data_IF_602068770701
#
_entry.id   IF_602068770701
#
_cell.length_a   1.000
_cell.length_b   1.000
_cell.length_c   1.000
_cell.angle_alpha   90.00
_cell.angle_beta   90.00
_cell.angle_gamma   90.00
#
_symmetry.space_group_name_H-M   'P 1'
#
loop_
_entity.id
_entity.type
_entity.pdbx_description
1 polymer ?
#
# COMPACT_ATOMS: atom_id res chain seq x y z
N UNK A 1 -17.40 23.80 -13.53
CA UNK A 1 -17.30 22.31 -12.72
C UNK A 1 -16.20 21.34 -13.20
N UNK A 2 -14.84 22.10 -13.46
CA UNK A 2 -13.39 21.64 -13.64
C UNK A 2 -12.87 21.40 -12.54
N UNK A 3 -12.79 21.96 -11.93
CA UNK A 3 -12.21 21.83 -10.29
C UNK A 3 -12.07 21.09 -9.06
N UNK A 4 -12.66 20.72 -9.13
CA UNK A 4 -13.35 19.40 -7.93
C UNK A 4 -12.96 18.15 -9.11
N UNK A 5 -13.17 17.90 -10.14
CA UNK A 5 -12.69 16.79 -11.14
C UNK A 5 -10.99 17.01 -11.27
N UNK A 6 -10.73 17.85 -11.78
CA UNK A 6 -9.08 17.55 -11.69
C UNK A 6 -8.13 17.81 -10.52
N UNK A 7 -8.94 18.23 -9.23
CA UNK A 7 -8.18 17.86 -8.06
C UNK A 7 -8.62 16.76 -7.88
N UNK A 8 -9.69 15.68 -8.15
CA UNK A 8 -9.81 14.04 -7.56
C UNK A 8 -8.89 13.61 -9.11
N UNK A 9 -8.56 13.90 -9.88
CA UNK A 9 -7.87 12.88 -10.88
C UNK A 9 -5.84 13.61 -10.49
N UNK A 10 -5.46 14.55 -10.04
CA UNK A 10 -4.64 14.80 -9.03
C UNK A 10 -4.02 14.38 -8.18
N UNK A 11 -5.31 13.69 -7.23
CA UNK A 11 -5.60 13.11 -6.04
C UNK A 11 -4.78 11.33 -6.49
N UNK A 12 -5.69 10.93 -6.97
CA UNK A 12 -5.85 9.21 -8.09
C UNK A 12 -4.99 9.35 -8.52
N UNK A 13 -3.57 9.96 -9.33
CA UNK A 13 -2.60 10.15 -10.34
C UNK A 13 -1.72 9.32 -9.60
N UNK A 14 -1.25 9.57 -8.18
CA UNK A 14 -0.50 8.92 -7.60
C UNK A 14 -0.42 7.25 -6.85
N UNK A 15 -1.57 6.96 -6.65
CA UNK A 15 -2.29 5.80 -5.44
C UNK A 15 -1.41 4.74 -6.61
N UNK A 16 -2.29 4.35 -8.04
CA UNK A 16 -1.30 3.79 -8.77
C UNK A 16 0.50 3.56 -8.77
N UNK A 17 0.81 4.94 -8.66
CA UNK A 17 2.32 4.68 -8.90
C UNK A 17 3.24 4.02 -7.29
N UNK A 18 2.53 4.45 -6.39
CA UNK A 18 3.23 4.25 -5.16
C UNK A 18 2.92 2.72 -5.17
N UNK A 19 1.77 2.78 -5.07
CA UNK A 19 1.30 0.72 -5.18
C UNK A 19 2.12 0.10 -5.64
N UNK A 20 2.08 0.23 -7.05
CA UNK A 20 2.93 -0.76 -7.82
C UNK A 20 4.51 -0.25 -7.20
N UNK A 21 4.99 0.38 -7.01
CA UNK A 21 6.38 0.68 -6.09
C UNK A 21 6.48 0.11 -5.00
N UNK A 22 5.45 -0.01 -4.06
CA UNK A 22 5.55 -0.64 -2.63
C UNK A 22 5.51 -2.08 -3.09
N UNK A 23 4.29 -3.26 -4.08
CA UNK A 23 4.52 -4.15 -4.42
C UNK A 23 5.63 -4.54 -4.94
N UNK A 24 5.90 -3.79 -5.92
CA UNK A 24 8.11 -4.06 -6.55
C UNK A 24 8.84 -4.50 -5.38
N UNK A 25 8.76 -3.43 -4.52
CA UNK A 25 9.81 -3.70 -3.36
C UNK A 25 9.52 -5.10 -2.18
N UNK A 26 8.21 -5.44 -1.96
CA UNK A 26 7.31 -6.33 -1.72
C UNK A 26 8.20 -7.75 -2.21
N UNK A 27 7.89 -7.96 -3.55
CA UNK A 27 8.50 -8.80 -4.53
C UNK A 27 10.09 -9.17 -4.27
N UNK A 28 10.70 -7.92 -3.96
CA UNK A 28 12.04 -7.98 -4.04
C UNK A 28 12.77 -8.52 -3.23
N UNK A 29 11.35 -8.07 -1.94
CA UNK A 29 12.24 -8.94 -0.69
C UNK A 29 11.65 -9.99 -0.70
N UNK A 30 10.78 -10.72 -1.06
CA UNK A 30 10.56 -11.66 -1.14
C UNK A 30 11.99 -13.14 -2.75
N UNK A 31 12.05 -12.34 -3.54
CA UNK A 31 12.92 -12.79 -4.21
C UNK A 31 14.27 -12.95 -3.27
N UNK A 32 14.52 -11.85 -2.25
CA UNK A 32 15.81 -12.10 -1.58
C UNK A 32 15.87 -13.07 -0.57
N UNK A 33 14.74 -13.31 0.45
CA UNK A 33 14.17 -14.24 0.97
C UNK A 33 14.46 -15.72 0.34
N UNK A 34 13.90 -15.93 -0.43
CA UNK A 34 13.89 -17.06 -1.23
C UNK A 34 15.31 -17.48 -1.75
N UNK A 35 16.04 -16.57 -2.33
CA UNK A 35 17.65 -16.74 -2.15
C UNK A 35 18.62 -16.82 -1.19
N UNK A 36 17.96 -16.21 -0.33
CA UNK A 36 18.65 -16.50 1.35
C UNK A 36 18.19 -18.06 1.66
N UNK A 37 17.17 -18.50 1.49
CA UNK A 37 16.53 -19.33 1.61
C UNK A 37 17.39 -20.96 1.16
N UNK A 38 17.23 -20.83 -0.30
CA UNK A 38 18.11 -21.59 -0.89
C UNK A 38 19.68 -21.51 -0.70
N UNK A 39 20.24 -20.62 -0.03
CA UNK A 39 22.02 -20.77 -0.13
C UNK A 39 21.66 -21.49 1.67
N UNK A 40 20.93 -20.92 2.41
CA UNK A 40 20.82 -21.65 3.62
C UNK A 40 20.79 -23.58 3.43
N UNK A 41 19.93 -24.14 2.48
CA UNK A 41 19.63 -24.86 2.37
C UNK A 41 21.01 -25.84 2.02
N UNK A 42 21.25 -25.47 0.96
CA UNK A 42 22.77 -25.91 -0.10
C UNK A 42 23.37 -25.92 1.65
N UNK A 43 24.09 -24.95 2.67
CA UNK A 43 24.98 -24.72 3.36
C UNK A 43 24.56 -25.91 4.63
N UNK A 44 23.24 -26.27 5.00
CA UNK A 44 22.66 -27.16 6.02
C UNK A 44 23.26 -28.61 4.98
N UNK A 45 22.45 -28.61 3.94
CA UNK A 45 23.10 -29.89 3.07
C UNK A 45 24.38 -30.49 3.14
N UNK A 46 25.50 -29.22 2.97
CA UNK A 46 27.05 -29.77 3.17
C UNK A 46 27.20 -29.64 4.40
N UNK A 47 26.69 -29.44 6.27
CA UNK A 47 26.96 -29.37 6.83
C UNK A 47 26.62 -30.62 7.39
N UNK A 48 25.73 -31.01 7.34
CA UNK A 48 24.84 -32.32 7.72
C UNK A 48 25.95 -33.65 7.43
N UNK A 49 26.23 -33.59 5.88
CA UNK A 49 27.17 -34.44 4.97
C UNK A 49 28.65 -34.22 5.79
N UNK A 50 29.08 -33.17 6.29
CA UNK A 50 30.30 -33.18 6.37
C UNK A 50 31.15 -32.54 7.79
N UNK A 51 29.63 -32.80 8.81
CA UNK A 51 30.09 -32.32 10.30
C UNK A 51 30.89 -32.70 11.19
N UNK A 52 30.61 -34.36 11.22
CA UNK A 52 31.75 -35.49 11.39
C UNK A 52 33.38 -35.44 11.11
N UNK A 53 33.54 -34.48 9.65
CA UNK A 53 34.47 -34.87 9.53
C UNK A 53 35.47 -33.40 9.47
N UNK A 54 34.62 -32.56 9.84
CA UNK A 54 35.06 -31.44 10.33
C UNK A 54 35.66 -31.05 11.69
N UNK A 55 36.77 -30.12 11.58
CA UNK A 55 37.41 -29.84 13.11
C UNK A 55 36.13 -29.22 13.88
N UNK A 56 35.99 -28.99 15.07
CA UNK A 56 35.30 -28.25 15.42
C UNK A 56 35.19 -26.94 15.64
N UNK A 57 36.26 -26.41 15.50
CA UNK A 57 36.05 -24.78 15.38
C UNK A 57 35.62 -24.56 13.65
N UNK A 58 35.88 -25.57 13.05
CA UNK A 58 35.47 -25.56 11.86
C UNK A 58 33.62 -25.52 11.59
N UNK A 59 33.61 -26.12 12.77
CA UNK A 59 32.19 -26.81 12.60
C UNK A 59 31.40 -25.42 13.02
N UNK A 60 32.14 -25.27 13.77
CA UNK A 60 31.14 -23.67 14.91
C UNK A 60 31.06 -22.75 13.98
N UNK A 61 32.26 -22.16 13.22
CA UNK A 61 32.37 -20.96 12.63
C UNK A 61 31.04 -20.95 11.32
N UNK A 62 31.26 -22.17 10.46
CA UNK A 62 30.16 -22.82 9.41
C UNK A 62 28.53 -22.96 10.03
N UNK A 63 28.41 -23.37 11.24
CA UNK A 63 27.16 -23.09 11.91
C UNK A 63 26.71 -21.52 12.05
N UNK A 64 27.78 -20.93 12.57
CA UNK A 64 27.67 -19.16 12.75
C UNK A 64 27.17 -18.46 11.42
N UNK A 65 27.70 -19.14 10.15
CA UNK A 65 27.85 -18.58 9.03
C UNK A 65 26.05 -18.87 8.82
N UNK A 66 25.35 -19.88 8.69
CA UNK A 66 24.18 -20.32 8.89
C UNK A 66 22.94 -19.73 9.61
N UNK A 67 23.76 -19.56 10.77
CA UNK A 67 22.66 -18.82 11.45
C UNK A 67 23.02 -17.34 11.19
N UNK A 68 23.92 -16.78 10.77
CA UNK A 68 23.89 -15.28 10.15
C UNK A 68 22.44 -14.84 8.85
N UNK A 69 22.58 -16.44 8.17
CA UNK A 69 21.72 -16.16 6.93
C UNK A 69 20.41 -16.23 7.63
N UNK A 70 20.19 -16.87 8.49
CA UNK A 70 18.91 -17.06 9.16
C UNK A 70 18.19 -15.54 9.17
N UNK A 71 19.11 -15.33 10.18
CA UNK A 71 19.09 -13.66 10.48
C UNK A 71 18.82 -12.55 9.93
N UNK A 72 19.50 -12.80 8.61
CA UNK A 72 18.89 -11.97 7.43
C UNK A 72 18.10 -11.93 6.77
N UNK A 73 17.40 -13.26 6.67
CA UNK A 73 16.18 -13.85 6.44
C UNK A 73 14.43 -13.04 6.91
N UNK A 74 14.69 -13.04 8.44
CA UNK A 74 13.96 -12.68 9.43
C UNK A 74 14.13 -11.07 9.13
N UNK A 75 15.13 -10.34 9.24
CA UNK A 75 15.03 -8.79 9.08
C UNK A 75 14.89 -8.53 7.47
N UNK A 76 14.96 -9.19 6.68
CA UNK A 76 14.25 -9.00 5.35
C UNK A 76 13.04 -9.16 5.18
N UNK A 77 12.53 -9.88 6.04
CA UNK A 77 10.89 -10.43 6.24
C UNK A 77 10.19 -9.53 6.81
N UNK A 78 10.89 -8.96 8.33
CA UNK A 78 10.27 -7.84 8.90
C UNK A 78 10.01 -6.82 8.33
N UNK A 79 11.00 -6.47 7.46
CA UNK A 79 10.96 -5.09 5.87
C UNK A 79 9.86 -4.88 5.16
N UNK A 80 9.64 -5.99 4.68
CA UNK A 80 8.32 -6.67 3.97
C UNK A 80 6.75 -6.38 4.73
N UNK A 81 6.96 -7.12 5.88
CA UNK A 81 5.64 -6.98 6.69
C UNK A 81 5.58 -5.37 6.85
N UNK A 82 6.55 -5.20 7.40
CA UNK A 82 6.56 -3.51 7.45
C UNK A 82 5.97 -2.89 5.82
N UNK A 83 6.81 -2.67 5.01
CA UNK A 83 6.12 -2.53 3.78
C UNK A 83 4.88 -2.64 3.11
N UNK A 84 4.22 -4.19 3.61
CA UNK A 84 3.07 -4.59 3.20
C UNK A 84 2.03 -3.52 4.05
N UNK A 85 2.53 -3.53 5.09
CA UNK A 85 1.12 -2.58 6.50
C UNK A 85 1.64 -1.14 5.80
N UNK A 86 2.23 -0.28 5.34
CA UNK A 86 2.64 0.66 4.69
C UNK A 86 1.70 0.85 3.47
N UNK A 87 1.51 -0.31 3.19
CA UNK A 87 0.85 -0.43 1.28
C UNK A 87 -0.63 -0.38 2.02
N UNK A 88 -0.90 -1.21 2.55
CA UNK A 88 -2.28 -1.19 3.43
C UNK A 88 -2.60 0.23 3.89
N UNK A 89 -1.93 0.76 4.46
CA UNK A 89 -2.50 1.94 5.27
C UNK A 89 -2.44 3.12 3.92
N UNK A 90 -2.00 3.23 3.04
CA UNK A 90 -2.06 3.77 2.05
C UNK A 90 -3.19 3.82 1.22
N UNK A 91 -3.11 2.53 0.92
CA UNK A 91 -4.73 2.27 0.06
C UNK A 91 -6.11 2.23 0.76
N UNK A 92 -6.10 2.46 2.48
CA UNK A 92 -6.92 3.08 3.28
C UNK A 92 -7.29 4.45 3.36
N UNK A 93 -6.07 4.92 3.63
CA UNK A 93 -6.12 6.61 3.32
C UNK A 93 -7.07 7.16 2.09
N UNK A 94 -6.96 6.45 0.95
CA UNK A 94 -7.56 6.41 -0.45
C UNK A 94 -8.93 6.51 -0.28
N UNK A 95 -9.06 5.16 -0.12
CA UNK A 95 -11.12 5.00 0.30
C UNK A 95 -11.48 5.67 1.40
N UNK A 96 -10.40 5.90 2.29
CA UNK A 96 -11.25 6.82 3.41
C UNK A 96 -11.64 8.69 2.50
N UNK A 97 -10.54 8.95 2.31
CA UNK A 97 -10.91 9.93 1.32
C UNK A 97 -11.84 9.78 -0.14
N UNK A 98 -12.01 9.47 -0.83
CA UNK A 98 -13.19 8.40 -1.92
C UNK A 98 -14.51 8.73 -1.44
N UNK A 99 -14.63 8.26 0.17
CA UNK A 99 -15.59 8.04 1.05
C UNK A 99 -16.04 9.76 1.20
N UNK A 100 -14.80 10.51 2.14
CA UNK A 100 -15.32 11.47 2.27
C UNK A 100 -15.89 12.70 0.90
N UNK A 101 -15.36 12.19 -0.27
CA UNK A 101 -15.30 13.33 -1.38
C UNK A 101 -16.83 12.58 -1.94
N UNK A 102 -16.95 11.65 -2.48
CA UNK A 102 -18.52 11.05 -2.01
C UNK A 102 -19.54 11.74 -1.32
N UNK A 103 -19.38 11.74 -0.24
CA UNK A 103 -20.36 12.59 0.44
C UNK A 103 -20.46 13.65 0.25
N UNK A 104 -19.42 14.49 0.13
CA UNK A 104 -19.23 16.28 -0.04
C UNK A 104 -20.10 16.06 -1.35
N UNK A 105 -19.71 15.43 -2.55
CA UNK A 105 -20.31 15.61 -3.42
C UNK A 105 -21.98 15.33 -3.67
N UNK A 106 -22.45 14.77 -3.36
CA UNK A 106 -24.12 14.30 -2.66
C UNK A 106 -24.66 15.62 -2.54
N UNK A 107 -24.00 15.95 -1.16
CA UNK A 107 -24.64 17.14 -0.46
C UNK A 107 -24.27 18.53 -1.71
N UNK A 108 -23.51 18.63 -2.41
CA UNK A 108 -23.01 20.12 -3.75
C UNK A 108 -24.10 19.59 -4.05
N UNK A 109 -24.38 18.28 -4.75
CA UNK A 109 -25.91 17.82 -5.61
C UNK A 109 -27.20 18.57 -5.05
N UNK A 110 -27.41 17.77 -3.71
CA UNK A 110 -28.88 18.30 -3.06
C UNK A 110 -28.69 19.74 -2.96
N UNK A 111 -27.57 20.50 -2.56
CA UNK A 111 -27.68 21.73 -2.08
C UNK A 111 -28.20 22.67 -3.46
N UNK A 112 -27.60 22.01 -4.95
CA UNK A 112 -28.00 22.92 -5.85
C UNK A 112 -29.65 22.61 -6.18
N UNK A 113 -30.01 21.24 -6.10
CA UNK A 113 -31.83 21.04 -6.53
C UNK A 113 -32.30 21.97 -5.12
N UNK A 114 -32.23 22.21 -4.52
CA UNK A 114 -32.74 22.89 -3.63
C UNK A 114 -32.69 24.55 -3.58
N UNK A 115 -31.50 24.72 -4.52
CA UNK A 115 -31.13 26.33 -4.55
C UNK A 115 -31.93 26.88 -5.75
N UNK A 116 -31.78 25.76 -7.10
CA UNK A 116 -33.05 25.60 -8.17
C UNK A 116 -34.36 25.61 -8.10
N UNK A 117 -34.68 25.01 -6.84
CA UNK A 117 -36.22 24.99 -6.57
C UNK A 117 -36.32 26.29 -5.80
N UNK A 118 -35.92 26.86 -5.39
CA UNK A 118 -36.21 28.12 -4.46
C UNK A 118 -36.19 29.43 -5.29
N UNK A 119 -35.35 29.43 -6.68
CA UNK A 119 -35.11 29.87 -7.42
C UNK A 119 -36.07 30.04 -8.48
N UNK A 120 -36.81 29.09 -8.90
CA UNK A 120 -37.90 28.74 -10.03
C UNK A 120 -39.17 29.55 -8.64
N UNK A 121 -39.59 29.49 -7.71
CA UNK A 121 -40.53 29.64 -6.56
C UNK A 121 -40.34 31.31 -6.82
N UNK A 122 -39.06 31.65 -6.44
CA UNK A 122 -39.14 33.45 -6.73
C UNK A 122 -39.39 33.98 -7.62
N UNK A 123 -39.29 33.25 -8.85
CA UNK A 123 -39.22 33.50 -10.48
C UNK A 123 -41.20 33.39 -10.33
N UNK A 124 -41.88 32.77 -9.76
CA UNK A 124 -43.29 32.24 -9.92
C UNK A 124 -44.21 33.71 -9.41
N UNK A 125 -43.53 33.96 -8.18
CA UNK A 125 -44.06 35.05 -7.34
C UNK A 125 -43.51 36.50 -7.47
N UNK A 126 -42.72 36.42 -8.65
CA UNK A 126 -42.49 38.13 -9.19
C UNK A 126 -43.21 37.75 -10.51
N UNK A 127 -44.34 36.91 -11.38
CA UNK A 127 -44.55 37.17 -12.28
C UNK A 127 -46.42 36.96 -11.84
N UNK A 128 -46.52 36.81 -10.85
CA UNK A 128 -48.23 37.15 -10.57
C UNK A 128 -48.49 38.58 -9.76
N UNK A 129 -47.89 39.32 -9.39
CA UNK A 129 -47.79 40.51 -9.12
C UNK A 129 -48.03 41.92 -10.24
N UNK A 130 -48.29 41.50 -10.99
CA UNK A 130 -48.77 42.32 -12.47
C UNK A 130 -50.38 42.23 -12.60
N UNK A 131 -50.97 42.64 -11.34
CA UNK A 131 -52.31 42.44 -12.04
C UNK A 131 -53.19 43.77 -11.54
#
# INVERSE_FOLDING_TARGET
>A
MSVMLDHYLDNLSTLPRDLAKNLQGIRKYDMECHKRSAEIDRKLRVFVKSCQRMPKNASVSFNKEIMTLFAEIERLSNEKIRLASDTYELVDKHIRRLDNDSVKLQATIRQKYLDAAAAAEAKANKSGGKC
#
